data_IF_943498824968
#
_entry.id   IF_943498824968
#
_cell.length_a   1.000
_cell.length_b   1.000
_cell.length_c   1.000
_cell.angle_alpha   90.00
_cell.angle_beta   90.00
_cell.angle_gamma   90.00
#
_symmetry.space_group_name_H-M   'P 1'
#
loop_
_entity.id
_entity.type
_entity.pdbx_description
1 polymer ?
#
# COMPACT_ATOMS: atom_id res chain seq x y z
N UNK A 1 -26.13 -26.93 47.70
CA UNK A 1 -24.67 -26.60 47.80
C UNK A 1 -24.26 -26.71 46.33
N UNK A 2 -24.91 -27.05 45.33
CA UNK A 2 -24.65 -26.62 43.60
C UNK A 2 -25.00 -25.52 42.48
N UNK A 3 -25.20 -24.89 42.90
CA UNK A 3 -25.16 -23.13 42.51
C UNK A 3 -23.86 -22.91 42.43
N UNK A 4 -22.67 -22.74 43.02
CA UNK A 4 -21.62 -22.15 43.55
C UNK A 4 -20.65 -22.79 42.32
N UNK A 5 -20.58 -24.10 42.28
CA UNK A 5 -20.03 -24.85 41.37
C UNK A 5 -20.19 -24.55 39.74
N UNK A 6 -21.23 -24.15 39.22
CA UNK A 6 -21.80 -23.46 38.12
C UNK A 6 -21.65 -22.06 37.55
N UNK A 7 -21.13 -20.94 39.25
CA UNK A 7 -20.25 -19.87 38.96
C UNK A 7 -19.37 -20.03 38.53
N UNK A 8 -18.18 -20.83 39.60
CA UNK A 8 -17.00 -20.55 39.12
C UNK A 8 -16.75 -21.44 37.90
N UNK A 9 -17.51 -22.34 37.07
CA UNK A 9 -17.38 -23.05 36.29
C UNK A 9 -17.52 -22.13 34.88
N UNK A 10 -18.78 -20.67 34.70
CA UNK A 10 -18.79 -19.89 33.85
C UNK A 10 -17.62 -18.59 33.69
N UNK A 11 -17.09 -18.28 35.17
CA UNK A 11 -16.13 -17.36 35.41
C UNK A 11 -14.65 -17.81 34.45
N UNK A 12 -14.71 -19.44 34.65
CA UNK A 12 -13.43 -19.74 33.96
C UNK A 12 -13.53 -20.06 32.62
N UNK A 13 -14.96 -20.34 31.93
CA UNK A 13 -14.92 -20.56 30.44
C UNK A 13 -15.01 -18.92 29.66
N UNK A 14 -15.87 -17.82 30.61
CA UNK A 14 -15.40 -17.07 29.96
C UNK A 14 -14.31 -15.96 29.98
N UNK A 15 -13.56 -16.34 31.12
CA UNK A 15 -11.68 -15.53 31.12
C UNK A 15 -11.23 -16.25 29.98
N UNK A 16 -11.47 -17.78 29.29
CA UNK A 16 -10.62 -18.49 28.58
C UNK A 16 -10.97 -18.16 27.27
N UNK A 17 -12.47 -17.67 26.92
CA UNK A 17 -13.05 -17.34 26.06
C UNK A 17 -12.42 -15.95 25.75
N UNK A 18 -12.22 -14.71 26.97
CA UNK A 18 -11.44 -13.73 26.52
C UNK A 18 -10.11 -13.48 26.69
N UNK A 19 -9.47 -14.51 26.28
CA UNK A 19 -7.73 -15.16 26.69
C UNK A 19 -7.99 -15.71 25.50
N UNK A 20 -8.65 -16.54 24.69
CA UNK A 20 -8.62 -16.49 23.13
C UNK A 20 -8.87 -15.90 22.71
N UNK A 21 -9.51 -15.02 23.04
CA UNK A 21 -9.96 -13.81 21.76
C UNK A 21 -9.05 -12.89 21.54
N UNK A 22 -8.42 -12.51 22.86
CA UNK A 22 -7.31 -11.32 22.54
C UNK A 22 -6.41 -12.30 21.81
N UNK A 23 -6.27 -13.22 21.92
CA UNK A 23 -5.18 -14.52 21.05
C UNK A 23 -5.27 -14.45 19.36
N UNK A 24 -6.55 -14.13 19.32
CA UNK A 24 -6.62 -14.22 18.17
C UNK A 24 -6.91 -12.57 16.88
N UNK A 25 -6.01 -11.68 17.53
CA UNK A 25 -6.20 -10.91 17.39
C UNK A 25 -4.52 -10.22 16.28
N UNK A 26 -4.54 -10.55 15.21
CA UNK A 26 -3.63 -9.65 14.14
C UNK A 26 -2.96 -10.89 13.45
N UNK A 27 -3.89 -10.99 12.01
CA UNK A 27 -3.63 -11.24 10.88
C UNK A 27 -3.69 -10.48 9.73
N UNK A 28 -2.26 -9.66 9.63
CA UNK A 28 -1.85 -8.73 8.82
C UNK A 28 -1.91 -9.77 7.15
N UNK A 29 -2.88 -8.94 6.10
CA UNK A 29 -3.26 -9.34 5.31
C UNK A 29 -2.00 -9.28 3.87
N UNK A 30 -2.37 -10.33 3.19
CA UNK A 30 -1.16 -10.71 2.49
C UNK A 30 -0.69 -10.38 1.24
N UNK A 31 0.75 -9.79 1.36
CA UNK A 31 0.74 -8.67 0.76
C UNK A 31 1.15 -9.67 -0.67
N UNK A 32 0.62 -9.26 -1.72
CA UNK A 32 1.46 -10.27 -2.93
C UNK A 32 2.65 -9.96 -3.26
N UNK A 33 3.35 -11.13 -3.40
CA UNK A 33 4.82 -11.51 -3.34
C UNK A 33 4.89 -12.01 -4.85
N UNK A 34 5.68 -11.67 -5.95
CA UNK A 34 6.30 -11.87 -6.92
C UNK A 34 7.88 -11.81 -7.32
N UNK A 35 8.45 -13.11 -8.29
CA UNK A 35 10.01 -12.99 -8.14
C UNK A 35 9.94 -12.97 -9.81
N UNK A 36 10.70 -11.84 -9.86
CA UNK A 36 10.68 -10.92 -11.54
C UNK A 36 12.09 -11.64 -11.96
N UNK A 37 12.94 -11.69 -13.48
CA UNK A 37 14.07 -11.95 -13.69
C UNK A 37 15.21 -10.50 -13.13
N UNK A 38 14.42 -9.77 -12.60
CA UNK A 38 14.85 -8.35 -12.39
C UNK A 38 14.92 -8.11 -10.95
N UNK A 39 13.92 -8.82 -10.20
CA UNK A 39 14.48 -8.91 -8.75
C UNK A 39 13.12 -9.28 -8.32
N UNK A 40 12.75 -9.52 -6.58
CA UNK A 40 11.55 -9.54 -5.94
C UNK A 40 10.76 -8.17 -5.96
N UNK A 41 9.59 -8.29 -6.07
CA UNK A 41 8.18 -7.51 -5.71
C UNK A 41 7.46 -7.78 -5.10
N UNK A 42 7.04 -6.66 -3.80
CA UNK A 42 5.82 -6.64 -3.47
C UNK A 42 5.01 -5.22 -4.02
N UNK A 43 3.42 -6.09 -3.79
CA UNK A 43 2.00 -5.44 -4.30
C UNK A 43 1.05 -5.38 -3.12
N UNK A 44 0.47 -4.58 -3.69
CA UNK A 44 -0.96 -4.43 -3.00
C UNK A 44 -2.48 -5.32 -3.23
N UNK A 45 -3.23 -5.56 -2.11
CA UNK A 45 -4.44 -6.19 -3.21
C UNK A 45 -5.42 -4.84 -2.62
N UNK A 46 -6.24 -4.74 -3.86
CA UNK A 46 -7.04 -3.97 -4.34
C UNK A 46 -8.46 -4.59 -4.71
N UNK A 47 -9.49 -3.91 -3.69
CA UNK A 47 -10.75 -4.64 -4.24
C UNK A 47 -11.66 -3.46 -5.03
N UNK A 48 -11.70 -4.03 -6.27
CA UNK A 48 -12.31 -3.35 -7.26
C UNK A 48 -14.48 -2.93 -6.59
N UNK A 49 -14.97 -2.41 -7.04
CA UNK A 49 -16.52 -2.09 -6.45
C UNK A 49 -17.38 -3.17 -6.70
N UNK A 50 -16.99 -3.67 -8.11
CA UNK A 50 -17.62 -5.28 -8.63
C UNK A 50 -17.03 -6.51 -7.66
N UNK A 51 -16.95 -7.13 -6.70
CA UNK A 51 -16.40 -7.51 -5.70
C UNK A 51 -15.13 -8.45 -5.71
N UNK A 52 -14.11 -7.93 -6.91
CA UNK A 52 -13.35 -8.56 -8.18
C UNK A 52 -11.49 -7.97 -6.74
N UNK A 53 -11.18 -8.90 -6.90
CA UNK A 53 -9.70 -8.29 -5.42
C UNK A 53 -8.58 -8.41 -6.75
N UNK A 54 -7.82 -7.41 -6.88
CA UNK A 54 -6.84 -7.48 -7.91
C UNK A 54 -5.38 -7.02 -7.10
N UNK A 55 -4.77 -7.49 -7.45
CA UNK A 55 -2.94 -7.29 -7.20
C UNK A 55 -2.34 -6.13 -7.80
N UNK A 56 -2.04 -4.92 -7.24
CA UNK A 56 -1.51 -4.37 -8.08
C UNK A 56 0.01 -3.45 -7.53
N UNK A 57 0.51 -3.60 -8.40
CA UNK A 57 2.20 -4.03 -8.62
C UNK A 57 2.15 -2.31 -8.77
N UNK A 58 2.79 -0.73 -8.07
CA UNK A 58 3.11 -0.06 -8.58
C UNK A 58 4.29 0.93 -8.18
N UNK A 59 4.88 2.06 -9.38
CA UNK A 59 5.72 2.34 -9.52
C UNK A 59 7.19 1.31 -9.87
N UNK A 60 6.90 0.47 -10.22
CA UNK A 60 7.81 -0.69 -10.56
C UNK A 60 9.04 0.02 -11.72
N UNK A 61 10.43 0.42 -11.17
CA UNK A 61 11.47 0.87 -12.69
C UNK A 61 11.48 -0.01 -13.49
N UNK A 62 11.75 0.66 -14.61
CA UNK A 62 11.72 -0.20 -16.05
C UNK A 62 12.62 -0.44 -16.67
N UNK A 63 13.12 1.33 -16.76
CA UNK A 63 14.52 1.46 -17.27
C UNK A 63 15.29 2.21 -16.33
N UNK A 64 16.49 2.67 -16.40
CA UNK A 64 17.28 4.08 -15.69
C UNK A 64 16.79 5.14 -15.85
N UNK A 65 16.67 6.08 -15.13
CA UNK A 65 16.46 7.27 -15.11
C UNK A 65 17.36 8.12 -16.67
N UNK A 66 16.79 8.66 -17.14
CA UNK A 66 16.89 9.54 -18.29
C UNK A 66 17.74 10.71 -18.07
N UNK A 67 18.77 11.16 -17.43
CA UNK A 67 19.81 11.76 -16.31
C UNK A 67 20.91 12.05 -17.01
N UNK A 68 21.42 13.12 -17.10
CA UNK A 68 23.50 13.12 -18.07
C UNK A 68 23.08 13.12 -19.10
N UNK A 69 24.08 12.39 -19.88
CA UNK A 69 24.60 11.79 -20.66
C UNK A 69 23.10 10.86 -21.70
N UNK A 70 22.40 10.34 -20.40
CA UNK A 70 20.87 9.24 -20.95
C UNK A 70 19.91 9.96 -21.30
N UNK A 71 20.11 11.57 -21.28
CA UNK A 71 19.01 12.22 -21.48
C UNK A 71 19.11 12.23 -23.37
N UNK A 72 18.16 12.32 -23.70
CA UNK A 72 17.40 12.15 -25.04
C UNK A 72 18.42 11.11 -25.70
N UNK A 73 18.94 9.84 -24.95
CA UNK A 73 19.18 8.71 -25.35
C UNK A 73 18.03 7.55 -25.32
N UNK A 74 17.80 6.56 -25.88
CA UNK A 74 17.17 5.66 -25.98
C UNK A 74 17.59 4.95 -24.42
N UNK A 75 16.21 4.58 -23.83
CA UNK A 75 15.77 3.82 -22.37
C UNK A 75 16.60 2.97 -22.23
N UNK A 76 17.70 2.99 -21.04
CA UNK A 76 18.57 2.03 -20.94
C UNK A 76 17.85 0.89 -19.84
N UNK A 77 18.52 -0.49 -20.19
CA UNK A 77 17.91 -1.65 -19.08
C UNK A 77 18.37 -1.30 -17.82
N UNK A 78 17.04 -1.38 -16.76
CA UNK A 78 17.43 -1.11 -15.57
C UNK A 78 18.10 -2.72 -14.73
N UNK A 79 19.27 -1.85 -14.09
CA UNK A 79 20.02 -3.49 -13.41
C UNK A 79 19.56 -4.52 -12.68
N UNK A 80 18.32 -3.79 -12.02
CA UNK A 80 17.08 -4.97 -11.56
C UNK A 80 18.04 -4.12 -9.86
N UNK A 81 17.22 -5.06 -8.62
CA UNK A 81 16.69 -4.92 -7.15
C UNK A 81 17.35 -6.50 -6.07
N UNK A 82 18.13 -5.92 -5.46
CA UNK A 82 18.06 -7.62 -4.38
C UNK A 82 16.73 -7.58 -3.52
N UNK A 83 16.37 -6.68 -2.74
CA UNK A 83 15.54 -6.61 -1.84
C UNK A 83 14.24 -6.86 -2.66
N UNK A 84 12.93 -6.89 -1.97
CA UNK A 84 11.81 -6.61 -2.55
C UNK A 84 11.20 -5.27 -2.49
N UNK A 85 10.53 -4.93 -3.64
CA UNK A 85 10.40 -3.36 -4.24
C UNK A 85 9.10 -3.27 -3.92
N UNK A 86 8.68 -1.96 -3.03
CA UNK A 86 7.31 -2.00 -2.84
C UNK A 86 7.69 -0.54 -2.80
N UNK A 87 6.41 0.61 -3.76
CA UNK A 87 5.83 1.42 -3.23
C UNK A 87 4.96 1.30 -2.41
N UNK A 88 5.25 2.00 -1.12
CA UNK A 88 3.52 2.64 -0.02
C UNK A 88 3.05 3.19 -1.11
N UNK A 89 2.08 3.54 -1.04
CA UNK A 89 0.94 3.97 -1.63
C UNK A 89 -0.08 4.91 0.06
N UNK A 90 0.12 4.28 0.48
CA UNK A 90 -0.95 4.81 2.19
C UNK A 90 -0.36 6.06 2.54
N UNK A 91 1.03 6.58 2.35
CA UNK A 91 1.13 7.82 2.85
C UNK A 91 1.32 8.91 1.76
N UNK A 92 0.51 8.43 0.44
CA UNK A 92 0.69 9.92 -0.64
C UNK A 92 -1.10 10.51 -0.32
N UNK A 93 -1.52 9.85 0.76
CA UNK A 93 -3.38 10.58 0.51
C UNK A 93 -3.22 11.35 1.82
N UNK A 94 -2.36 11.58 2.61
CA UNK A 94 -2.50 12.66 3.92
C UNK A 94 -2.27 14.09 3.30
N UNK A 95 -1.13 14.44 2.20
CA UNK A 95 -0.71 15.71 1.85
C UNK A 95 -0.65 16.08 0.54
N UNK A 96 -1.83 16.10 0.32
CA UNK A 96 -2.49 17.04 -1.42
C UNK A 96 -2.94 17.73 -0.74
N UNK A 97 -2.54 19.15 -0.34
CA UNK A 97 -2.85 20.40 0.24
C UNK A 97 -3.14 21.11 -1.06
N UNK A 98 -4.32 20.71 -2.05
CA UNK A 98 -4.84 21.16 -3.53
C UNK A 98 -5.13 22.95 -3.04
N UNK A 99 -4.04 23.63 -2.40
CA UNK A 99 -4.67 24.94 -2.08
C UNK A 99 -4.25 25.57 -3.62
N UNK A 100 -5.33 25.13 -4.72
CA UNK A 100 -4.75 25.92 -6.31
C UNK A 100 -4.89 27.03 -6.26
N UNK A 101 -3.84 27.53 -5.94
CA UNK A 101 -3.54 29.13 -6.08
C UNK A 101 -4.07 29.72 -7.98
N UNK A 102 -5.11 29.99 -7.94
CA UNK A 102 -5.56 31.16 -9.55
C UNK A 102 -4.15 31.41 -9.80
N UNK A 103 -3.73 31.18 -10.91
CA UNK A 103 -2.84 31.36 -11.58
C UNK A 103 -3.67 33.02 -12.49
N UNK A 104 -3.14 33.88 -11.89
CA UNK A 104 -3.84 35.41 -12.49
C UNK A 104 -3.76 35.21 -14.19
N UNK A 105 -4.57 35.08 -14.99
CA UNK A 105 -4.51 35.15 -16.38
C UNK A 105 -3.82 36.67 -16.61
N UNK A 106 -2.98 36.51 -17.68
CA UNK A 106 -2.49 37.57 -18.16
C UNK A 106 -3.57 38.63 -19.17
N UNK A 107 -3.76 39.94 -18.72
CA UNK A 107 -4.62 40.42 -18.95
C UNK A 107 -3.87 40.57 -20.88
N UNK A 108 -5.06 40.34 -22.00
CA UNK A 108 -4.13 40.69 -23.62
C UNK A 108 -4.00 42.20 -23.47
N UNK A 109 -3.28 43.12 -23.66
CA UNK A 109 -2.74 44.22 -24.15
C UNK A 109 -3.01 43.61 -25.95
N UNK A 110 -4.45 44.71 -26.63
CA UNK A 110 -4.15 44.77 -27.73
C UNK A 110 -3.14 45.50 -28.26
N UNK A 111 -2.73 45.33 -28.98
CA UNK A 111 -1.19 46.41 -29.91
C UNK A 111 -2.62 46.81 -31.03
N UNK A 112 -2.58 47.76 -31.23
CA UNK A 112 -3.37 48.78 -32.74
C UNK A 112 -1.93 49.36 -33.18
#
# INVERSE_FOLDING_TARGET
MEKSSYVELRYTLLSAIVLISVWRCGKSEPSSRIILPQGPITGIRLFSGTRSRVNAYLGIPYALPPIGDLRFAAPARHPGWNTPYSQDISDRTVRSSNRMTKVPRPKKTAYI
#
